data_IF_740706207222
#
_entry.id   IF_740706207222
#
_cell.length_a   1.000
_cell.length_b   1.000
_cell.length_c   1.000
_cell.angle_alpha   90.00
_cell.angle_beta   90.00
_cell.angle_gamma   90.00
#
_symmetry.space_group_name_H-M   'P 1'
#
loop_
_entity.id
_entity.type
_entity.pdbx_description
1 polymer ?
#
# COMPACT_ATOMS: atom_id res chain seq x y z
N UNK A 1 -9.74 -2.08 -25.16
CA UNK A 1 -8.95 -3.13 -26.19
C UNK A 1 -9.29 -4.60 -25.46
N UNK A 2 -9.59 -5.66 -26.02
CA UNK A 2 -9.46 -6.65 -24.74
C UNK A 2 -8.90 -7.61 -25.11
N UNK A 3 -7.71 -8.75 -24.63
CA UNK A 3 -6.91 -9.55 -24.76
C UNK A 3 -7.37 -10.98 -24.51
N UNK A 4 -7.49 -11.83 -25.29
CA UNK A 4 -7.94 -13.29 -25.09
C UNK A 4 -6.78 -14.22 -24.12
N UNK A 5 -7.19 -14.59 -22.86
CA UNK A 5 -6.43 -15.15 -22.17
C UNK A 5 -6.81 -16.40 -21.21
N UNK A 6 -6.71 -17.84 -21.29
CA UNK A 6 -7.06 -18.87 -20.85
C UNK A 6 -6.49 -18.73 -19.22
N UNK A 7 -7.41 -18.78 -18.48
CA UNK A 7 -7.35 -19.33 -16.87
C UNK A 7 -7.76 -20.25 -15.93
N UNK A 8 -6.60 -20.60 -15.27
CA UNK A 8 -7.53 -21.96 -14.89
C UNK A 8 -8.00 -21.30 -13.37
N UNK A 9 -9.66 -21.81 -13.45
CA UNK A 9 -10.13 -20.94 -11.97
C UNK A 9 -10.48 -22.26 -11.21
N UNK A 10 -11.04 -22.31 -10.15
CA UNK A 10 -11.48 -23.45 -9.09
C UNK A 10 -12.77 -23.60 -9.39
N UNK A 11 -13.47 -24.72 -9.57
CA UNK A 11 -14.86 -25.24 -10.38
C UNK A 11 -15.97 -24.19 -9.38
N UNK A 12 -15.91 -24.16 -8.43
CA UNK A 12 -16.69 -23.98 -7.33
C UNK A 12 -16.68 -22.31 -7.95
N UNK A 13 -15.57 -21.40 -8.00
CA UNK A 13 -15.53 -20.32 -7.67
C UNK A 13 -16.49 -20.21 -9.35
N UNK A 14 -15.50 -20.68 -10.46
CA UNK A 14 -16.47 -20.76 -12.00
C UNK A 14 -18.18 -20.63 -11.79
N UNK A 15 -18.67 -21.74 -10.83
CA UNK A 15 -20.00 -21.75 -10.76
C UNK A 15 -20.51 -20.44 -9.63
N UNK A 16 -20.44 -20.48 -9.56
CA UNK A 16 -20.57 -19.09 -8.14
C UNK A 16 -20.44 -18.29 -8.98
N UNK A 17 -19.40 -17.72 -9.80
CA UNK A 17 -19.53 -16.42 -10.90
C UNK A 17 -20.41 -16.35 -11.77
N UNK A 18 -20.38 -17.55 -12.67
CA UNK A 18 -21.99 -17.88 -13.52
C UNK A 18 -23.21 -17.43 -12.94
N UNK A 19 -23.52 -18.19 -11.34
CA UNK A 19 -24.69 -17.62 -10.86
C UNK A 19 -24.71 -15.91 -10.89
N UNK A 20 -23.67 -15.33 -9.94
CA UNK A 20 -23.96 -13.84 -9.67
C UNK A 20 -23.81 -13.07 -11.07
N UNK A 21 -23.15 -13.77 -12.85
CA UNK A 21 -23.45 -13.35 -14.16
C UNK A 21 -24.83 -13.25 -14.26
N UNK A 22 -25.57 -13.96 -14.08
CA UNK A 22 -27.12 -14.41 -14.67
C UNK A 22 -27.90 -13.91 -13.34
N UNK A 23 -27.70 -13.24 -12.39
CA UNK A 23 -28.41 -12.35 -11.46
C UNK A 23 -28.62 -11.08 -11.55
N UNK A 24 -27.24 -10.42 -12.21
CA UNK A 24 -27.03 -9.08 -12.15
C UNK A 24 -26.93 -8.48 -13.62
N UNK A 25 -27.62 -9.92 -14.63
CA UNK A 25 -27.45 -9.40 -15.94
C UNK A 25 -26.19 -8.76 -16.64
N UNK A 26 -25.02 -9.80 -16.29
CA UNK A 26 -24.24 -9.14 -16.91
C UNK A 26 -22.79 -10.32 -17.37
N UNK A 27 -21.95 -9.91 -18.21
CA UNK A 27 -21.15 -11.38 -18.72
C UNK A 27 -19.77 -11.86 -17.52
N UNK A 28 -19.99 -13.01 -17.59
CA UNK A 28 -18.73 -13.45 -17.13
C UNK A 28 -17.37 -12.68 -17.04
N UNK A 29 -17.33 -12.28 -18.10
CA UNK A 29 -15.98 -11.47 -18.49
C UNK A 29 -16.16 -10.31 -17.75
N UNK A 30 -17.66 -9.09 -17.40
CA UNK A 30 -17.52 -8.08 -16.96
C UNK A 30 -16.98 -8.17 -15.30
N UNK A 31 -17.43 -9.38 -15.00
CA UNK A 31 -17.43 -10.18 -13.33
C UNK A 31 -15.74 -9.56 -12.92
N UNK A 32 -15.03 -10.78 -14.08
CA UNK A 32 -13.41 -11.04 -13.80
C UNK A 32 -13.01 -9.78 -14.16
N UNK A 33 -13.40 -9.39 -14.96
CA UNK A 33 -12.25 -7.63 -15.22
C UNK A 33 -12.49 -6.84 -13.88
N UNK A 34 -13.77 -6.77 -13.65
CA UNK A 34 -14.04 -5.57 -12.36
C UNK A 34 -13.70 -6.46 -10.76
N UNK A 35 -13.43 -7.58 -10.68
CA UNK A 35 -13.15 -7.92 -9.50
C UNK A 35 -11.24 -8.02 -9.51
N UNK A 36 -10.84 -8.02 -10.88
CA UNK A 36 -9.23 -7.66 -11.23
C UNK A 36 -9.09 -6.37 -10.93
N UNK A 37 -9.75 -5.75 -11.07
CA UNK A 37 -9.51 -4.09 -11.25
C UNK A 37 -9.58 -3.50 -9.67
N UNK A 38 -10.54 -4.07 -9.01
CA UNK A 38 -11.12 -3.76 -7.74
C UNK A 38 -9.72 -4.67 -6.81
N UNK A 39 -8.64 -5.98 -7.29
CA UNK A 39 -7.91 -6.29 -6.51
C UNK A 39 -6.95 -5.20 -6.61
N UNK A 40 -6.66 -4.81 -7.88
CA UNK A 40 -5.78 -3.88 -7.97
C UNK A 40 -5.52 -2.58 -7.86
N UNK A 41 -6.60 -1.99 -7.64
CA UNK A 41 -6.94 -0.90 -6.96
C UNK A 41 -7.13 -1.40 -5.29
N UNK A 42 -7.06 -2.23 -4.63
CA UNK A 42 -6.90 -2.24 -3.18
C UNK A 42 -5.36 -2.57 -2.97
N UNK A 43 -4.38 -2.78 -3.67
CA UNK A 43 -3.30 -3.14 -3.69
C UNK A 43 -2.69 -1.81 -3.44
N UNK A 44 -2.78 -0.94 -4.73
CA UNK A 44 -2.32 0.74 -4.66
C UNK A 44 -3.03 1.29 -3.67
N UNK A 45 -3.71 1.08 -3.35
CA UNK A 45 -4.16 2.05 -1.89
C UNK A 45 -3.38 1.79 -0.35
N UNK A 46 -3.20 0.28 -0.34
CA UNK A 46 -2.19 -0.21 0.56
C UNK A 46 -0.84 0.41 0.74
N UNK A 47 -0.08 0.42 -0.56
CA UNK A 47 0.71 0.76 -0.85
C UNK A 47 1.09 2.76 -0.76
N UNK A 48 0.05 3.01 -0.94
CA UNK A 48 -0.08 4.57 -0.64
C UNK A 48 -0.51 4.74 0.48
N UNK A 49 -0.60 4.05 1.58
CA UNK A 49 -0.68 4.07 2.66
C UNK A 49 0.34 4.09 3.57
N UNK A 50 1.12 3.00 2.97
CA UNK A 50 2.71 2.58 3.30
C UNK A 50 3.36 4.35 3.41
N UNK A 51 3.21 4.71 5.53
CA UNK A 51 4.01 5.90 5.74
C UNK A 51 4.91 5.47 5.16
N UNK A 52 5.83 6.17 3.97
CA UNK A 52 6.99 5.99 4.11
C UNK A 52 7.77 7.98 4.80
N UNK A 53 8.06 7.02 6.34
CA UNK A 53 9.02 8.07 7.13
C UNK A 53 10.28 8.02 6.33
N UNK A 54 10.62 8.84 5.68
CA UNK A 54 11.79 9.48 4.92
C UNK A 54 12.83 9.94 6.38
N UNK A 55 12.93 8.84 7.14
CA UNK A 55 14.20 9.20 8.63
C UNK A 55 15.60 9.40 7.23
N UNK A 56 16.23 10.91 8.02
CA UNK A 56 17.19 10.91 7.86
C UNK A 56 18.22 10.34 9.04
N UNK A 57 19.47 9.65 8.31
CA UNK A 57 20.14 9.62 9.25
C UNK A 57 20.82 10.73 10.40
N UNK A 58 20.38 10.68 11.47
CA UNK A 58 20.95 12.00 11.87
C UNK A 58 22.39 12.10 12.15
N UNK A 59 22.70 11.65 12.86
CA UNK A 59 24.33 10.74 13.07
C UNK A 59 23.91 10.06 14.58
N UNK A 60 25.09 10.19 15.27
CA UNK A 60 25.38 9.49 16.42
C UNK A 60 24.57 10.73 17.24
N UNK A 61 23.78 10.40 18.36
CA UNK A 61 23.54 11.11 19.46
C UNK A 61 25.01 11.98 20.35
N UNK A 62 24.93 13.37 20.01
CA UNK A 62 26.03 13.70 21.17
C UNK A 62 25.21 14.03 22.35
N UNK A 63 24.79 13.52 23.03
CA UNK A 63 23.77 13.67 24.36
C UNK A 63 24.72 13.61 25.75
N UNK A 64 26.11 13.65 25.05
CA UNK A 64 26.99 13.44 26.26
C UNK A 64 27.90 15.09 26.07
N UNK A 65 27.20 16.02 25.20
CA UNK A 65 27.44 17.63 25.75
C UNK A 65 26.85 18.35 26.66
N UNK A 66 27.65 18.50 27.76
CA UNK A 66 27.17 19.61 28.70
C UNK A 66 27.08 21.12 28.48
N UNK A 67 26.41 21.82 29.38
CA UNK A 67 26.27 23.40 29.27
C UNK A 67 27.32 24.25 29.05
N UNK A 68 28.11 23.33 30.16
CA UNK A 68 30.10 24.15 30.34
C UNK A 68 30.57 23.96 29.18
N UNK A 69 30.18 23.04 28.10
CA UNK A 69 31.48 22.95 26.93
C UNK A 69 30.98 24.22 26.21
N UNK A 70 29.90 24.99 26.22
CA UNK A 70 29.75 25.74 25.27
C UNK A 70 29.22 26.97 25.56
N UNK A 71 29.33 27.18 26.86
CA UNK A 71 28.98 28.48 27.69
C UNK A 71 29.86 28.49 28.62
N UNK A 72 30.70 29.41 28.63
CA UNK A 72 32.00 30.22 29.76
C UNK A 72 31.16 30.67 30.56
N UNK A 73 31.30 30.45 32.35
CA UNK A 73 30.73 31.19 33.39
C UNK A 73 30.30 32.67 32.76
N UNK A 74 29.14 33.18 32.76
CA UNK A 74 29.50 34.68 33.24
C UNK A 74 30.15 35.58 33.81
N UNK A 75 31.09 36.36 33.19
CA UNK A 75 31.57 36.79 33.94
C UNK A 75 31.57 38.30 34.70
N UNK A 76 31.22 38.46 36.04
CA UNK A 76 30.70 39.51 36.91
C UNK A 76 32.17 40.39 37.65
N UNK A 77 32.03 41.04 36.82
CA UNK A 77 33.14 42.26 37.42
C UNK A 77 33.01 43.15 38.68
#
# INVERSE_FOLDING_TARGET
MLIRTTLRLKEDLKKTAEKKALQDDVTLQEIFNKALAEYLEKDAHFEAKKIIFKTHHLGEPLDNLTRDDFYPDPNFK
#
